data_IF_455987809117
#
_entry.id   IF_455987809117
#
_cell.length_a   1.000
_cell.length_b   1.000
_cell.length_c   1.000
_cell.angle_alpha   90.00
_cell.angle_beta   90.00
_cell.angle_gamma   90.00
#
_symmetry.space_group_name_H-M   'P 1'
#
loop_
_entity.id
_entity.type
_entity.pdbx_description
1 polymer ?
#
# COMPACT_ATOMS: atom_id res chain seq x y z
N UNK A 1 19.13 8.16 -17.96
CA UNK A 1 19.05 6.78 -17.55
C UNK A 1 17.33 6.20 -17.19
N UNK A 2 16.33 6.30 -18.27
CA UNK A 2 14.99 5.75 -17.64
C UNK A 2 14.74 4.64 -19.03
N UNK A 3 15.53 4.85 -20.16
CA UNK A 3 14.61 4.67 -21.43
C UNK A 3 14.78 3.04 -21.52
N UNK A 4 15.87 2.43 -20.94
CA UNK A 4 16.36 1.15 -21.54
C UNK A 4 15.92 -0.11 -20.78
N UNK A 5 14.37 -0.02 -19.56
CA UNK A 5 13.92 -1.25 -18.72
C UNK A 5 12.80 -1.63 -19.21
N UNK A 6 11.97 -1.13 -20.46
CA UNK A 6 10.92 -1.26 -20.73
C UNK A 6 10.66 -1.30 -22.56
N UNK A 7 10.97 -2.52 -23.29
CA UNK A 7 10.55 -3.06 -24.68
C UNK A 7 9.27 -3.91 -24.65
N UNK A 8 9.06 -4.50 -23.33
CA UNK A 8 8.20 -5.78 -23.05
C UNK A 8 7.42 -5.67 -22.39
N UNK A 9 6.75 -4.23 -21.25
CA UNK A 9 5.76 -4.41 -20.67
C UNK A 9 4.67 -4.22 -21.82
N UNK A 10 4.44 -5.37 -22.49
CA UNK A 10 3.30 -5.56 -23.64
C UNK A 10 2.14 -4.46 -23.02
N UNK A 11 1.32 -3.99 -23.65
CA UNK A 11 -0.01 -3.35 -23.20
C UNK A 11 -1.08 -3.74 -22.28
N UNK A 12 -1.15 -5.51 -22.00
CA UNK A 12 -1.90 -6.44 -21.16
C UNK A 12 -1.52 -6.45 -20.33
N UNK A 13 -0.59 -5.79 -19.51
CA UNK A 13 0.03 -5.76 -17.86
C UNK A 13 -0.70 -4.70 -17.44
N UNK A 14 -0.87 -3.91 -17.81
CA UNK A 14 -1.49 -2.60 -17.07
C UNK A 14 -3.24 -2.67 -17.27
N UNK A 15 -3.59 -3.65 -18.51
CA UNK A 15 -4.93 -3.75 -18.91
C UNK A 15 -5.75 -2.75 -19.38
N UNK A 16 -4.64 -1.63 -19.95
CA UNK A 16 -5.04 -0.63 -21.25
C UNK A 16 -4.60 -1.24 -22.69
N UNK A 17 -6.13 -0.99 -23.17
CA UNK A 17 -5.90 -1.53 -24.73
C UNK A 17 -5.29 -0.78 -25.66
N UNK A 18 -4.53 0.49 -24.96
CA UNK A 18 -4.01 1.53 -25.77
C UNK A 18 -2.69 1.66 -24.98
N UNK A 19 -1.17 2.15 -25.51
CA UNK A 19 -0.35 2.44 -24.66
C UNK A 19 0.04 3.80 -24.95
N UNK A 20 -1.34 4.95 -25.56
CA UNK A 20 -0.70 6.10 -25.59
C UNK A 20 0.08 7.11 -23.82
N UNK A 21 0.41 7.79 -23.85
CA UNK A 21 1.39 8.19 -22.79
C UNK A 21 -0.01 9.01 -21.63
N UNK A 22 -0.89 9.53 -22.32
CA UNK A 22 -1.97 10.11 -22.30
C UNK A 22 -3.33 8.55 -21.57
N UNK A 23 -3.31 7.68 -21.50
CA UNK A 23 -3.77 6.76 -21.30
C UNK A 23 -2.78 5.97 -19.63
N UNK A 24 -1.82 6.19 -19.55
CA UNK A 24 -1.11 5.63 -18.74
C UNK A 24 -1.09 6.80 -17.94
N UNK A 25 -1.09 8.36 -18.07
CA UNK A 25 -1.13 9.26 -17.08
C UNK A 25 -2.38 9.31 -16.76
N UNK A 26 -3.72 8.90 -17.20
CA UNK A 26 -4.77 8.73 -16.76
C UNK A 26 -5.31 7.96 -15.54
N UNK A 27 -4.87 6.88 -16.06
CA UNK A 27 -4.43 5.57 -15.14
C UNK A 27 -4.04 5.89 -13.60
N UNK A 28 -2.38 6.15 -13.84
CA UNK A 28 -1.98 6.81 -12.49
C UNK A 28 -2.41 8.09 -12.05
N UNK A 29 -2.70 8.89 -12.31
CA UNK A 29 -3.84 9.61 -11.62
C UNK A 29 -5.47 9.11 -10.96
N UNK A 30 -5.71 7.96 -11.57
CA UNK A 30 -6.38 7.30 -10.79
C UNK A 30 -5.94 6.62 -9.85
N UNK A 31 -5.07 5.67 -9.57
CA UNK A 31 -4.55 4.50 -8.93
C UNK A 31 -3.80 4.98 -7.84
N UNK A 32 -2.93 5.92 -8.54
CA UNK A 32 -2.00 6.66 -6.58
C UNK A 32 -3.27 7.09 -5.94
N UNK A 33 -3.99 8.14 -6.50
CA UNK A 33 -4.95 8.44 -4.98
C UNK A 33 -5.47 7.48 -4.15
N UNK A 34 -6.52 6.38 -5.48
CA UNK A 34 -6.90 5.30 -4.49
C UNK A 34 -5.82 4.35 -3.83
N UNK A 35 -4.36 4.14 -3.90
CA UNK A 35 -4.01 3.69 -3.22
C UNK A 35 -3.43 4.29 -1.70
N UNK A 36 -3.28 5.70 -1.90
CA UNK A 36 -2.83 6.20 -0.90
C UNK A 36 -4.19 6.53 0.01
N UNK A 37 -5.47 6.43 -0.77
CA UNK A 37 -6.28 6.38 0.68
C UNK A 37 -6.26 5.26 1.07
N UNK A 38 -6.43 3.95 0.70
CA UNK A 38 -6.24 2.70 1.04
C UNK A 38 -4.89 2.70 2.63
N UNK A 39 -4.13 3.48 2.31
CA UNK A 39 -3.03 3.25 3.24
C UNK A 39 -2.74 4.21 3.98
N UNK A 40 -3.68 5.06 3.84
CA UNK A 40 -4.70 6.39 5.04
C UNK A 40 -5.55 5.32 6.03
N UNK A 41 -6.80 4.88 5.64
CA UNK A 41 -7.45 3.88 5.98
C UNK A 41 -6.65 2.82 7.06
N UNK A 42 -5.60 2.32 6.61
CA UNK A 42 -4.39 1.58 6.93
C UNK A 42 -3.70 1.84 8.30
N UNK A 43 -4.10 3.42 8.79
CA UNK A 43 -3.32 4.29 9.61
C UNK A 43 -1.06 3.82 9.16
N UNK A 44 -1.24 3.49 8.04
CA UNK A 44 0.21 3.64 7.21
C UNK A 44 0.92 4.87 6.92
N UNK A 45 -0.07 5.97 6.45
CA UNK A 45 0.69 6.95 5.84
C UNK A 45 -0.60 7.95 7.14
N UNK A 46 0.44 9.18 7.50
CA UNK A 46 -0.15 10.22 7.99
C UNK A 46 0.59 11.37 7.25
N UNK A 47 -0.59 12.43 7.14
CA UNK A 47 -0.26 13.75 6.50
C UNK A 47 1.12 14.34 7.82
N UNK A 48 1.46 15.24 7.01
CA UNK A 48 2.74 15.92 7.94
C UNK A 48 2.16 17.30 7.82
N UNK A 49 1.58 17.83 6.97
CA UNK A 49 1.15 18.93 6.71
C UNK A 49 -0.32 19.35 6.43
N UNK A 50 -1.17 19.93 7.03
CA UNK A 50 -2.53 20.01 6.67
C UNK A 50 -3.16 20.48 5.74
N UNK A 51 -1.95 21.01 4.46
CA UNK A 51 -2.55 21.52 3.26
C UNK A 51 -2.95 20.36 2.38
N UNK A 52 -3.88 20.38 0.89
CA UNK A 52 -4.11 19.67 0.17
C UNK A 52 -2.91 18.82 -0.31
N UNK A 53 -2.44 19.46 -0.76
CA UNK A 53 -0.82 18.65 -1.32
C UNK A 53 0.28 18.47 -0.56
N UNK A 54 0.20 18.90 0.94
CA UNK A 54 1.20 17.89 1.68
C UNK A 54 1.56 17.12 1.60
N UNK A 55 2.66 17.01 2.64
CA UNK A 55 3.92 16.06 2.40
C UNK A 55 3.02 15.10 3.32
N UNK A 56 3.36 13.89 2.63
CA UNK A 56 2.99 12.21 3.07
C UNK A 56 3.71 11.64 3.92
N UNK A 57 3.78 11.37 5.09
CA UNK A 57 4.76 10.58 6.01
C UNK A 57 4.38 8.51 6.24
N UNK A 58 6.25 8.63 6.50
CA UNK A 58 5.41 6.78 6.53
C UNK A 58 5.23 6.98 8.13
N UNK A 59 4.75 6.10 8.49
CA UNK A 59 4.01 5.45 10.33
C UNK A 59 5.15 4.16 10.99
N UNK A 60 5.26 4.62 11.69
CA UNK A 60 5.85 3.15 12.84
C UNK A 60 5.23 2.01 11.90
N UNK A 61 4.17 1.73 11.91
CA UNK A 61 3.55 0.79 11.44
C UNK A 61 3.97 0.25 10.33
N UNK A 62 4.09 1.50 8.86
CA UNK A 62 4.15 1.17 7.76
C UNK A 62 5.79 0.99 7.86
N UNK A 63 6.72 1.41 8.56
CA UNK A 63 7.78 1.25 8.40
C UNK A 63 8.29 -0.04 8.81
N UNK A 64 7.45 -0.81 9.70
CA UNK A 64 7.74 -2.20 10.03
C UNK A 64 7.17 -3.26 8.99
N UNK A 65 6.16 -2.81 8.11
CA UNK A 65 5.30 -3.17 7.04
C UNK A 65 6.81 -3.46 5.93
N UNK A 66 7.37 -2.52 5.45
CA UNK A 66 8.35 -2.35 4.62
C UNK A 66 9.28 -3.17 4.98
N UNK A 67 10.19 -3.20 6.24
CA UNK A 67 10.54 -4.05 6.80
C UNK A 67 10.91 -5.79 6.48
N UNK A 68 9.34 -5.95 7.18
CA UNK A 68 9.37 -7.49 7.30
C UNK A 68 8.40 -8.16 5.70
N UNK A 69 8.60 -7.01 4.95
CA UNK A 69 7.56 -7.34 3.14
C UNK A 69 6.12 -7.60 3.80
N UNK A 70 5.52 -7.03 4.81
CA UNK A 70 3.79 -7.56 4.99
C UNK A 70 3.11 -6.46 3.98
N UNK A 71 1.93 -6.98 4.18
CA UNK A 71 0.70 -6.22 3.42
C UNK A 71 0.49 -5.32 4.66
N UNK A 72 -0.24 -4.24 3.81
CA UNK A 72 -0.73 -2.79 4.48
C UNK A 72 -1.66 -3.48 5.24
N UNK A 73 -2.31 -4.33 4.89
CA UNK A 73 -3.83 -4.98 5.05
C UNK A 73 -3.41 -5.96 6.10
N UNK A 74 -2.59 -6.46 6.07
CA UNK A 74 -2.14 -7.34 7.69
C UNK A 74 -1.89 -6.12 9.21
N UNK A 75 -0.78 -5.14 8.34
CA UNK A 75 -0.58 -4.03 9.86
C UNK A 75 -1.93 -3.58 10.03
N UNK A 76 -2.93 -3.07 9.66
CA UNK A 76 -4.36 -2.62 9.57
C UNK A 76 -5.12 -3.60 11.35
N UNK A 77 -4.62 -5.25 10.13
CA UNK A 77 -5.48 -6.11 11.20
C UNK A 77 -5.00 -5.87 12.29
N UNK A 78 -3.66 -6.02 12.45
CA UNK A 78 -2.84 -6.07 13.90
C UNK A 78 -2.93 -4.57 14.28
N UNK A 79 -3.19 -3.56 13.93
CA UNK A 79 -3.36 -2.17 15.09
C UNK A 79 -4.54 -2.60 15.21
N UNK A 80 -5.59 -3.08 14.55
CA UNK A 80 -7.07 -2.99 15.33
C UNK A 80 -7.26 -4.73 16.28
N UNK A 81 -6.63 -5.38 16.11
CA UNK A 81 -6.83 -6.91 16.73
C UNK A 81 -5.80 -6.96 17.87
N UNK A 82 -4.43 -6.57 17.76
CA UNK A 82 -4.10 -6.61 19.21
C UNK A 82 -3.81 -5.79 19.98
N UNK A 83 -4.12 -6.38 21.33
CA UNK A 83 -4.27 -6.13 22.45
C UNK A 83 -3.36 -6.45 23.22
N UNK A 84 -3.13 -5.40 24.48
CA UNK A 84 -1.79 -6.23 25.25
C UNK A 84 -2.24 -7.53 25.94
N UNK A 85 -3.54 -7.66 26.25
CA UNK A 85 -4.32 -9.16 27.01
C UNK A 85 -4.57 -9.95 26.11
N UNK A 86 -3.72 -10.29 24.76
CA UNK A 86 -3.80 -11.06 23.77
C UNK A 86 -3.00 -12.28 24.23
N UNK A 87 -3.57 -13.70 24.48
CA UNK A 87 -2.96 -14.96 24.86
C UNK A 87 -1.80 -15.29 24.04
N UNK A 88 -0.75 -15.69 23.82
CA UNK A 88 -0.08 -16.60 22.76
C UNK A 88 -0.93 -17.50 21.26
N UNK A 89 -1.89 -18.32 21.65
CA UNK A 89 -2.95 -18.95 21.45
C UNK A 89 -3.57 -17.61 20.60
N UNK A 90 -4.23 -16.51 20.45
CA UNK A 90 -4.78 -15.43 20.17
C UNK A 90 -3.68 -14.90 18.90
N UNK A 91 -2.52 -14.53 19.63
CA UNK A 91 -1.42 -14.13 18.29
C UNK A 91 -1.07 -15.28 17.58
N UNK A 92 -1.26 -16.43 17.16
CA UNK A 92 -1.14 -17.65 16.44
C UNK A 92 -2.28 -17.86 15.48
N UNK A 93 -3.31 -17.21 16.12
CA UNK A 93 -4.82 -17.31 15.39
C UNK A 93 -4.69 -15.74 14.45
N UNK A 94 -3.97 -14.47 14.56
CA UNK A 94 -4.12 -13.36 14.34
C UNK A 94 -3.19 -13.58 12.94
N UNK A 95 -1.99 -14.06 13.13
CA UNK A 95 -0.78 -14.13 12.24
C UNK A 95 -1.65 -15.46 11.23
N UNK A 96 -2.10 -16.36 11.53
CA UNK A 96 -2.79 -17.13 10.77
C UNK A 96 -3.86 -17.27 9.89
N UNK A 97 -4.86 -16.19 10.03
CA UNK A 97 -5.32 -15.29 9.47
C UNK A 97 -5.87 -14.88 8.14
N UNK A 98 -4.14 -14.83 7.68
CA UNK A 98 -3.60 -14.13 6.53
C UNK A 98 -2.50 -15.29 5.59
N UNK A 99 -2.59 -16.19 6.21
CA UNK A 99 -1.77 -17.50 5.80
C UNK A 99 -2.39 -18.23 4.85
N UNK A 100 -3.46 -18.28 4.88
CA UNK A 100 -4.45 -18.96 4.24
C UNK A 100 -5.06 -17.98 3.35
#
# INVERSE_FOLDING_TARGET
MFPRLFPHLTSSYCGLENCQPASVSAFLSRVIPDACHQLFQSSCLKSVDPEPDGVIASTTLSRIASYYYLFHKTMRLFADSLKPSLDVHGLLQLLAVRLC
#
